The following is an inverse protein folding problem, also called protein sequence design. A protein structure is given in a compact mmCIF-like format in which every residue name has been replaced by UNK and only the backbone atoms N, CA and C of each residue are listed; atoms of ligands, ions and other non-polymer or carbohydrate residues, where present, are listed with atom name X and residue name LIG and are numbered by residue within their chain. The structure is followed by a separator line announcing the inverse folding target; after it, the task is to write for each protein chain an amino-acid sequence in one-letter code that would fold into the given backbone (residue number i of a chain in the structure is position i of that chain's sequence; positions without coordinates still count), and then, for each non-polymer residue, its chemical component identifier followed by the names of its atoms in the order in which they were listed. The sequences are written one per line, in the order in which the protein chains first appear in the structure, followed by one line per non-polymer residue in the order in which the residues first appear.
data_IF_640350446834
#
_entry.id   IF_640350446834
#
_cell.length_a   1.000
_cell.length_b   1.000
_cell.length_c   1.000
_cell.angle_alpha   90.00
_cell.angle_beta   90.00
_cell.angle_gamma   90.00
#
_symmetry.space_group_name_H-M   'P 1'
#
loop_
_entity.id
_entity.type
_entity.pdbx_description
1 polymer ?
#
# COMPACT_ATOMS: atom_id res chain seq x y z
N UNK A 1 -55.58 -7.15 28.67
CA UNK A 1 -54.20 -7.46 27.82
C UNK A 1 -52.82 -7.11 29.20
N UNK A 2 -52.34 -8.23 29.41
CA UNK A 2 -51.08 -8.18 30.43
C UNK A 2 -50.43 -7.47 29.66
N UNK A 3 -49.61 -6.11 31.45
CA UNK A 3 -48.34 -5.51 30.98
C UNK A 3 -47.49 -6.31 30.81
N UNK A 4 -46.37 -6.68 29.94
CA UNK A 4 -45.51 -7.72 30.14
C UNK A 4 -44.25 -6.44 30.94
N UNK A 5 -43.58 -6.89 32.03
CA UNK A 5 -42.73 -6.06 32.50
C UNK A 5 -41.30 -6.74 32.21
N UNK A 6 -40.57 -5.61 31.47
CA UNK A 6 -39.42 -5.96 31.20
C UNK A 6 -38.31 -5.50 32.14
N UNK A 7 -37.41 -6.60 32.50
CA UNK A 7 -36.47 -6.61 33.41
C UNK A 7 -35.38 -6.41 33.08
N UNK A 8 -34.27 -5.04 33.86
CA UNK A 8 -33.20 -4.63 33.97
C UNK A 8 -32.46 -5.76 33.01
N UNK A 9 -32.53 -6.94 33.63
CA UNK A 9 -31.15 -8.06 32.63
C UNK A 9 -32.15 -8.01 31.25
N UNK A 10 -33.10 -8.08 30.85
CA UNK A 10 -33.81 -8.61 29.73
C UNK A 10 -33.00 -7.18 28.81
N UNK A 11 -33.53 -5.73 28.99
CA UNK A 11 -33.33 -4.55 28.59
C UNK A 11 -31.39 -4.64 28.38
N UNK A 12 -30.36 -5.25 29.34
CA UNK A 12 -28.97 -4.86 29.49
C UNK A 12 -28.86 -5.98 28.26
N UNK A 13 -29.43 -7.31 28.27
CA UNK A 13 -28.99 -8.63 27.17
C UNK A 13 -29.73 -8.22 26.08
N UNK A 14 -31.20 -7.26 25.22
CA UNK A 14 -31.29 -6.98 24.45
C UNK A 14 -30.51 -5.81 23.95
N UNK A 15 -30.25 -4.60 24.42
CA UNK A 15 -28.74 -3.50 24.34
C UNK A 15 -27.65 -4.34 23.76
N UNK A 16 -27.35 -5.31 24.53
CA UNK A 16 -26.03 -5.72 24.02
C UNK A 16 -25.95 -6.69 22.96
N UNK A 17 -27.11 -7.25 22.28
CA UNK A 17 -27.53 -7.65 21.49
C UNK A 17 -27.41 -6.92 20.12
N UNK A 18 -28.17 -6.15 20.34
CA UNK A 18 -28.68 -5.20 19.43
C UNK A 18 -27.93 -4.22 19.08
N UNK A 19 -26.98 -3.60 20.14
CA UNK A 19 -25.79 -2.77 19.94
C UNK A 19 -24.65 -2.84 19.08
N UNK A 20 -24.08 -4.54 19.20
CA UNK A 20 -22.77 -4.57 18.57
C UNK A 20 -23.51 -4.72 16.91
N UNK A 21 -24.56 -4.44 16.43
CA UNK A 21 -24.91 -4.97 15.13
C UNK A 21 -24.06 -3.63 14.29
N UNK A 22 -24.17 -2.80 15.13
CA UNK A 22 -23.69 -1.12 14.75
C UNK A 22 -22.56 -0.77 15.01
N UNK A 23 -21.53 -1.79 15.48
CA UNK A 23 -20.22 -1.50 15.79
C UNK A 23 -19.15 -2.15 14.83
N UNK A 24 -19.58 -2.76 13.86
CA UNK A 24 -18.92 -3.40 12.54
C UNK A 24 -19.52 -2.74 11.87
N UNK A 25 -17.98 -1.30 11.40
CA UNK A 25 -17.98 -0.39 10.46
C UNK A 25 -16.45 -0.76 10.03
N UNK A 26 -16.21 -0.41 8.60
CA UNK A 26 -15.08 -1.25 8.08
C UNK A 26 -13.81 -0.15 8.47
N UNK A 27 -12.85 -1.11 8.65
CA UNK A 27 -11.51 -0.01 9.43
C UNK A 27 -11.38 1.43 8.42
N UNK A 28 -11.81 1.74 7.29
CA UNK A 28 -11.67 2.69 6.95
C UNK A 28 -12.62 4.23 7.50
N UNK A 29 -13.79 3.66 8.10
CA UNK A 29 -14.48 5.01 8.57
C UNK A 29 -13.97 5.69 9.64
N UNK A 30 -13.56 4.59 10.59
CA UNK A 30 -13.08 5.15 11.90
C UNK A 30 -11.68 5.96 12.17
N UNK A 31 -11.27 6.15 11.26
CA UNK A 31 -9.83 6.85 10.47
C UNK A 31 -8.99 6.06 11.43
N UNK A 32 -8.79 3.75 11.53
CA UNK A 32 -8.37 3.25 11.68
C UNK A 32 -7.25 2.93 10.67
N UNK A 33 -7.38 3.55 9.60
CA UNK A 33 -5.90 3.77 8.24
C UNK A 33 -4.96 4.40 9.58
N UNK A 34 -4.47 3.41 9.90
CA UNK A 34 -2.95 3.18 9.66
C UNK A 34 -2.56 3.94 10.20
N UNK A 35 -2.07 3.86 11.79
CA UNK A 35 -0.57 4.64 12.65
C UNK A 35 0.28 3.99 11.73
N UNK A 36 0.38 3.30 10.76
CA UNK A 36 1.56 2.39 9.82
C UNK A 36 1.29 2.48 8.37
N UNK A 37 0.61 2.91 8.09
CA UNK A 37 0.24 3.06 6.43
C UNK A 37 -0.17 4.56 5.80
N UNK A 38 1.05 4.73 5.04
CA UNK A 38 1.05 6.33 4.34
C UNK A 38 -0.17 5.93 2.88
N UNK A 39 -0.71 7.00 2.82
CA UNK A 39 -1.32 7.03 1.63
C UNK A 39 -0.45 6.77 0.37
N UNK A 40 -0.72 6.34 -0.59
CA UNK A 40 -0.37 6.19 -2.10
C UNK A 40 0.14 7.32 -2.28
N UNK A 41 -0.49 8.62 -2.26
CA UNK A 41 -0.05 10.06 -2.36
C UNK A 41 0.99 10.29 -1.58
N UNK A 42 1.42 10.09 -0.53
CA UNK A 42 2.37 10.41 0.74
C UNK A 42 3.44 9.85 0.58
N UNK A 43 3.75 8.98 -0.52
CA UNK A 43 4.73 7.66 -0.90
C UNK A 43 5.84 8.35 -1.90
N UNK A 44 7.09 8.25 -2.04
CA UNK A 44 8.26 8.78 -2.98
C UNK A 44 7.66 8.17 -3.83
N UNK A 45 7.91 8.80 -5.43
CA UNK A 45 8.16 7.89 -6.19
C UNK A 45 9.65 7.58 -7.07
N UNK A 46 9.98 6.37 -6.82
CA UNK A 46 11.66 6.20 -6.74
C UNK A 46 11.71 5.57 -7.99
N UNK A 47 13.01 6.03 -8.51
CA UNK A 47 13.66 5.54 -9.55
C UNK A 47 14.74 4.65 -9.41
N UNK A 48 14.72 3.56 -10.15
CA UNK A 48 16.21 2.54 -9.59
C UNK A 48 17.13 2.08 -10.75
N UNK A 49 18.33 2.74 -10.59
CA UNK A 49 19.40 2.25 -11.61
C UNK A 49 20.02 0.97 -11.46
N UNK A 50 20.38 0.34 -12.29
CA UNK A 50 20.89 -1.38 -12.06
C UNK A 50 20.58 -1.95 -11.20
N UNK A 51 19.40 -2.57 -11.66
CA UNK A 51 18.02 -3.19 -10.57
C UNK A 51 18.41 -5.30 -11.03
N UNK A 52 19.72 -5.24 -11.65
CA UNK A 52 19.94 -6.92 -11.48
C UNK A 52 21.22 -7.21 -9.84
N UNK A 53 21.06 -8.28 -9.55
CA UNK A 53 22.18 -8.72 -8.48
C UNK A 53 21.57 -8.15 -7.01
N UNK A 54 22.55 -7.67 -6.27
CA UNK A 54 22.58 -6.35 -5.23
C UNK A 54 21.23 -6.11 -5.29
N UNK A 55 21.37 -5.12 -6.40
CA UNK A 55 20.12 -3.80 -6.47
C UNK A 55 18.68 -4.62 -6.82
N UNK A 56 18.44 -5.74 -7.07
CA UNK A 56 17.41 -6.25 -6.67
C UNK A 56 16.99 -6.73 -5.28
N UNK A 57 17.59 -6.97 -4.57
CA UNK A 57 17.43 -6.52 -2.86
C UNK A 57 17.15 -5.32 -2.51
N UNK A 58 18.08 -4.53 -3.17
CA UNK A 58 17.46 -2.58 -2.51
C UNK A 58 15.98 -2.93 -3.15
N UNK A 59 15.49 -2.72 -4.36
CA UNK A 59 14.94 -2.32 -4.94
C UNK A 59 13.41 -2.87 -4.14
N UNK A 60 13.75 -4.30 -3.64
CA UNK A 60 12.89 -4.98 -2.90
C UNK A 60 12.42 -4.66 -1.41
N UNK A 61 13.80 -3.81 -1.02
CA UNK A 61 13.75 -3.26 0.16
C UNK A 61 12.96 -1.94 0.28
N UNK A 62 13.16 -0.97 -0.48
CA UNK A 62 12.25 0.09 -0.78
C UNK A 62 11.11 -0.15 -1.41
N UNK A 63 10.54 -0.74 -1.99
CA UNK A 63 9.16 -1.52 -2.78
C UNK A 63 8.51 -1.86 -1.98
N UNK A 64 9.11 -1.83 -0.28
CA UNK A 64 7.91 -2.20 0.90
C UNK A 64 7.31 -1.17 1.13
N UNK A 65 7.78 0.12 1.34
CA UNK A 65 7.69 1.62 1.63
C UNK A 65 6.93 2.29 0.78
N UNK A 66 7.65 2.46 -0.30
CA UNK A 66 7.94 3.75 -1.43
C UNK A 66 7.26 3.01 -2.35
N UNK A 67 7.09 3.85 -3.53
CA UNK A 67 6.39 4.12 -4.69
C UNK A 67 7.53 3.75 -5.63
N UNK A 68 7.92 2.23 -6.25
CA UNK A 68 8.63 1.58 -7.46
C UNK A 68 8.01 2.32 -8.81
N UNK A 69 8.42 3.45 -8.71
CA UNK A 69 8.05 4.39 -10.26
C UNK A 69 8.81 4.11 -11.53
N UNK A 70 10.22 3.91 -11.53
CA UNK A 70 10.82 3.36 -12.58
C UNK A 70 12.33 2.65 -12.72
N UNK A 71 12.45 1.67 -13.47
CA UNK A 71 13.40 0.58 -12.91
C UNK A 71 13.98 0.32 -14.30
N UNK A 72 15.45 0.65 -14.17
CA UNK A 72 16.43 0.75 -15.55
C UNK A 72 17.25 -0.13 -14.91
N UNK A 73 18.48 -0.72 -16.23
CA UNK A 73 19.20 -1.73 -16.43
C UNK A 73 19.13 -2.13 -17.83
N UNK A 74 20.91 -1.53 -17.96
CA UNK A 74 21.59 -2.30 -19.01
C UNK A 74 21.23 -3.33 -19.91
N UNK A 75 21.28 -4.52 -19.05
CA UNK A 75 21.12 -5.78 -19.26
C UNK A 75 19.73 -6.23 -18.73
N UNK A 76 18.58 -6.56 -19.80
CA UNK A 76 17.15 -6.58 -19.38
C UNK A 76 17.41 -8.19 -18.61
N UNK A 77 18.30 -9.03 -18.72
CA UNK A 77 18.70 -10.76 -18.12
C UNK A 77 18.57 -10.62 -16.82
N UNK A 78 19.72 -9.36 -16.17
CA UNK A 78 20.13 -9.17 -15.26
C UNK A 78 18.76 -8.40 -14.11
N UNK A 79 18.35 -7.73 -14.71
CA UNK A 79 17.12 -7.00 -14.49
C UNK A 79 15.48 -7.61 -14.21
N UNK A 80 15.55 -8.77 -14.36
CA UNK A 80 14.43 -9.42 -15.12
C UNK A 80 13.98 -9.72 -13.74
N UNK A 81 14.24 -9.89 -12.33
CA UNK A 81 13.87 -10.50 -11.06
C UNK A 81 13.12 -8.82 -10.69
N UNK A 82 13.60 -7.83 -10.98
CA UNK A 82 12.94 -6.50 -10.33
C UNK A 82 11.63 -6.22 -11.31
N UNK A 83 11.99 -6.49 -12.43
CA UNK A 83 10.98 -6.13 -13.57
C UNK A 83 9.61 -7.06 -13.51
N UNK A 84 10.14 -8.22 -12.97
CA UNK A 84 8.72 -8.98 -12.61
C UNK A 84 8.18 -8.78 -11.45
N UNK A 85 8.91 -8.27 -10.48
CA UNK A 85 8.59 -8.30 -9.05
C UNK A 85 8.06 -6.62 -9.06
N UNK A 86 7.99 -5.59 -9.78
CA UNK A 86 7.41 -4.82 -10.30
C UNK A 86 6.82 -4.30 -11.59
N UNK A 87 5.61 -5.15 -11.84
CA UNK A 87 5.18 -4.73 -13.75
C UNK A 87 4.85 -3.71 -13.98
N UNK A 88 4.27 -2.60 -12.93
CA UNK A 88 3.85 -1.43 -13.05
C UNK A 88 5.01 -0.28 -12.98
N UNK A 89 5.99 -0.49 -12.94
CA UNK A 89 7.18 0.12 -13.11
C UNK A 89 7.21 0.41 -14.23
N UNK A 90 7.77 1.83 -14.66
CA UNK A 90 8.37 1.85 -16.40
C UNK A 90 9.42 1.70 -16.07
N UNK A 91 9.96 0.91 -17.63
CA UNK A 91 10.41 -0.12 -18.09
C UNK A 91 11.83 0.80 -18.86
N UNK A 92 13.17 0.92 -18.41
CA UNK A 92 14.02 2.01 -19.03
C UNK A 92 15.58 0.88 -19.24
N UNK A 93 16.23 1.39 -20.41
CA UNK A 93 17.58 0.68 -20.46
C UNK A 93 18.27 1.74 -20.43
N UNK A 94 18.15 2.99 -20.40
CA UNK A 94 19.36 3.75 -20.34
C UNK A 94 18.63 4.77 -19.43
N UNK A 95 19.57 5.00 -18.51
CA UNK A 95 18.94 6.29 -17.08
C UNK A 95 19.19 7.58 -17.90
N UNK A 96 19.48 8.05 -18.77
CA UNK A 96 19.59 9.52 -18.90
C UNK A 96 18.20 9.44 -19.74
N UNK A 97 17.80 8.56 -20.63
CA UNK A 97 16.50 8.46 -21.70
C UNK A 97 15.05 8.31 -20.21
N UNK A 98 15.42 8.32 -19.33
CA UNK A 98 14.78 7.69 -18.56
C UNK A 98 13.95 9.27 -17.68
N UNK A 99 15.30 9.84 -16.95
CA UNK A 99 15.72 10.92 -16.55
C UNK A 99 14.78 12.10 -17.14
N UNK A 100 15.10 12.03 -18.77
CA UNK A 100 15.29 13.20 -19.45
C UNK A 100 13.52 12.98 -19.53
N UNK A 101 12.53 11.70 -19.97
CA UNK A 101 11.24 11.70 -19.61
C UNK A 101 10.94 12.06 -18.44
N UNK A 102 11.26 11.18 -17.24
CA UNK A 102 10.55 11.34 -16.27
C UNK A 102 10.84 11.54 -15.00
N UNK A 103 12.39 12.39 -15.49
CA UNK A 103 12.50 13.06 -13.66
C UNK A 103 12.25 14.58 -12.96
N UNK A 104 11.05 14.81 -13.54
CA UNK A 104 9.80 15.57 -12.98
C UNK A 104 8.96 15.14 -12.16
N UNK A 105 8.89 13.38 -12.12
CA UNK A 105 8.16 12.32 -11.97
C UNK A 105 8.66 11.83 -10.27
N UNK A 106 9.95 11.97 -10.53
CA UNK A 106 10.87 10.97 -9.65
C UNK A 106 11.12 11.89 -8.88
N UNK A 107 10.92 11.33 -7.35
CA UNK A 107 11.43 11.91 -6.08
C UNK A 107 12.62 12.01 -5.94
N UNK A 108 13.52 10.23 -5.99
CA UNK A 108 14.75 9.64 -5.55
C UNK A 108 15.16 8.86 -6.66
#
# INVERSE_FOLDING_TARGET
MSKKRISRREFVGEVTTAGLSFTIVAPHVLGARGRNRLAPSDKLNIACIGVGGMGANDVRGVGKTENIYALCDVDDRQGAQSFQAFPLAKRFKDFRVMLDKEGKSIDA
#
